data_IF_716146262588
#
_entry.id   IF_716146262588
#
_cell.length_a   1.000
_cell.length_b   1.000
_cell.length_c   1.000
_cell.angle_alpha   90.00
_cell.angle_beta   90.00
_cell.angle_gamma   90.00
#
_symmetry.space_group_name_H-M   'P 1'
#
loop_
_entity.id
_entity.type
_entity.pdbx_description
1 polymer ?
#
# COMPACT_ATOMS: atom_id res chain seq x y z
N UNK A 1 1.89 1.61 14.80
CA UNK A 1 2.33 0.89 14.94
C UNK A 1 3.89 0.56 14.55
N UNK A 2 5.03 0.59 14.43
CA UNK A 2 6.51 0.30 13.94
C UNK A 2 6.26 -1.41 13.89
N UNK A 3 7.17 -1.61 13.15
CA UNK A 3 7.16 -3.68 12.91
C UNK A 3 7.36 -3.83 14.16
N UNK A 4 8.59 -2.96 14.98
CA UNK A 4 9.14 -3.67 16.31
C UNK A 4 8.03 -3.92 17.11
N UNK A 5 6.86 -2.35 17.61
CA UNK A 5 6.25 -2.84 18.28
C UNK A 5 4.69 -3.95 17.98
N UNK A 6 4.76 -4.13 16.80
CA UNK A 6 3.36 -5.09 16.45
C UNK A 6 4.49 -6.96 16.75
N UNK A 7 5.74 -6.65 16.89
CA UNK A 7 6.63 -8.12 17.22
C UNK A 7 6.42 -8.04 18.71
N UNK A 8 6.55 -7.28 19.35
CA UNK A 8 6.72 -7.24 20.81
C UNK A 8 4.81 -7.24 21.53
N UNK A 9 3.83 -6.86 20.85
CA UNK A 9 2.56 -6.72 20.94
C UNK A 9 1.98 -8.74 20.74
N UNK A 10 2.38 -9.34 19.72
CA UNK A 10 2.30 -10.80 19.18
C UNK A 10 2.93 -11.35 19.95
N UNK A 11 4.41 -11.38 20.41
CA UNK A 11 4.91 -12.13 21.29
C UNK A 11 4.16 -11.90 23.10
N UNK A 12 3.71 -11.02 23.12
CA UNK A 12 3.07 -10.95 24.53
C UNK A 12 1.23 -12.02 24.30
N UNK A 13 1.23 -12.01 23.33
CA UNK A 13 -0.23 -12.78 22.92
C UNK A 13 0.27 -14.43 22.95
N UNK A 14 1.05 -14.67 22.19
CA UNK A 14 1.96 -15.66 21.66
C UNK A 14 2.49 -16.53 22.47
N UNK A 15 3.32 -16.48 23.12
CA UNK A 15 4.65 -16.48 24.04
C UNK A 15 4.33 -16.21 25.38
N UNK A 16 3.40 -15.20 25.19
CA UNK A 16 3.31 -14.85 27.18
C UNK A 16 1.86 -15.36 27.51
N UNK A 17 1.33 -15.31 26.91
CA UNK A 17 -0.14 -16.08 26.64
C UNK A 17 -1.01 -15.06 26.94
N UNK A 18 -0.49 -13.54 26.88
CA UNK A 18 -1.80 -12.10 26.95
C UNK A 18 -3.55 -12.23 26.06
N UNK A 19 -4.12 -11.56 26.84
CA UNK A 19 -5.04 -11.67 25.74
C UNK A 19 -4.82 -10.90 24.52
N UNK A 20 -5.83 -10.49 23.72
CA UNK A 20 -5.81 -9.77 22.91
C UNK A 20 -6.19 -8.22 23.23
N UNK A 21 -6.82 -8.32 24.14
CA UNK A 21 -7.65 -6.98 24.54
C UNK A 21 -6.24 -6.19 25.95
N UNK A 22 -5.77 -7.22 26.36
CA UNK A 22 -4.68 -6.53 27.41
C UNK A 22 -3.49 -6.24 26.58
N UNK A 23 -2.85 -6.75 25.53
CA UNK A 23 -2.52 -6.13 24.42
C UNK A 23 -2.53 -5.41 24.32
N UNK A 24 -4.01 -4.68 23.48
CA UNK A 24 -4.18 -3.71 22.45
C UNK A 24 -4.33 -2.56 23.48
N UNK A 25 -4.50 -2.56 24.39
CA UNK A 25 -4.80 -1.63 25.56
C UNK A 25 -2.77 -1.59 25.90
N UNK A 26 -2.23 -1.65 25.81
CA UNK A 26 -0.35 -1.70 25.91
C UNK A 26 -0.26 -0.73 24.84
N UNK A 27 -0.45 -1.02 24.12
CA UNK A 27 -0.35 -0.71 22.24
C UNK A 27 -1.16 0.35 21.73
N UNK A 28 -2.44 0.62 22.26
CA UNK A 28 -3.14 2.03 22.01
C UNK A 28 -3.77 1.18 20.88
N UNK A 29 -4.66 -0.08 20.79
CA UNK A 29 -4.88 -0.46 19.42
C UNK A 29 -6.07 -1.15 19.74
N UNK A 30 -6.95 -1.55 19.01
CA UNK A 30 -8.11 -2.11 19.02
C UNK A 30 -7.56 -3.68 18.54
N UNK A 31 -8.67 -4.35 19.99
CA UNK A 31 -8.36 -6.08 20.00
C UNK A 31 -8.28 -6.94 18.89
N UNK A 32 -9.18 -5.99 17.83
CA UNK A 32 -9.21 -6.58 16.06
C UNK A 32 -7.72 -6.62 15.43
N UNK A 33 -7.26 -5.56 15.91
CA UNK A 33 -5.80 -4.94 15.48
C UNK A 33 -4.68 -6.26 15.90
N UNK A 34 -4.93 -6.14 16.80
CA UNK A 34 -3.83 -7.58 17.96
C UNK A 34 -3.75 -8.62 17.85
N UNK A 35 -5.71 -9.13 17.11
CA UNK A 35 -5.96 -10.36 16.76
C UNK A 35 -4.99 -10.82 15.63
N UNK A 36 -5.32 -9.38 14.36
CA UNK A 36 -4.43 -10.10 13.40
C UNK A 36 -3.41 -9.95 13.19
N UNK A 37 -2.37 -8.99 14.09
CA UNK A 37 -0.96 -9.59 14.27
C UNK A 37 -0.24 -10.59 14.65
N UNK A 38 -1.09 -11.07 16.12
CA UNK A 38 -0.99 -11.98 16.73
C UNK A 38 -0.98 -13.75 15.65
N UNK A 39 -2.10 -13.98 15.20
CA UNK A 39 -2.66 -14.95 13.85
C UNK A 39 -1.56 -14.55 12.80
N UNK A 40 -1.30 -13.71 12.38
CA UNK A 40 0.24 -13.57 11.58
C UNK A 40 1.65 -13.85 12.52
N UNK A 41 1.69 -13.28 13.41
CA UNK A 41 3.17 -13.88 14.58
C UNK A 41 3.05 -15.57 14.23
N UNK A 42 2.09 -16.09 14.42
CA UNK A 42 1.97 -17.71 14.21
C UNK A 42 2.17 -18.58 13.14
N UNK A 43 1.68 -17.72 11.83
CA UNK A 43 2.02 -18.10 10.40
C UNK A 43 3.19 -17.74 9.89
N UNK A 44 3.86 -16.93 10.33
CA UNK A 44 4.83 -15.96 9.63
C UNK A 44 6.27 -15.85 10.74
N UNK A 45 6.35 -16.12 11.99
CA UNK A 45 7.02 -15.32 12.66
C UNK A 45 7.39 -14.05 12.77
N UNK A 46 8.45 -13.45 13.20
CA UNK A 46 8.86 -12.04 12.89
C UNK A 46 9.04 -11.32 11.66
N UNK A 47 9.30 -12.37 10.94
CA UNK A 47 9.43 -12.06 9.41
C UNK A 47 7.86 -11.36 8.73
N UNK A 48 6.58 -11.78 9.42
CA UNK A 48 5.40 -11.45 9.32
C UNK A 48 5.00 -10.02 9.55
N UNK A 49 6.17 -9.52 10.25
CA UNK A 49 6.03 -8.11 11.07
C UNK A 49 6.09 -7.05 10.35
N UNK A 50 7.25 -7.31 9.18
CA UNK A 50 7.18 -6.25 7.90
C UNK A 50 6.01 -5.46 7.61
N UNK A 51 5.97 -4.36 7.06
CA UNK A 51 4.98 -3.52 6.11
C UNK A 51 4.84 -4.54 4.72
N UNK A 52 3.44 -4.78 4.59
CA UNK A 52 3.25 -5.22 3.43
C UNK A 52 2.85 -4.32 2.41
N UNK A 53 2.93 -4.09 1.06
CA UNK A 53 2.55 -3.25 0.57
C UNK A 53 0.84 -3.33 0.10
N UNK A 54 0.61 -1.83 0.33
CA UNK A 54 -1.06 -1.68 -0.03
C UNK A 54 -1.26 -1.51 -1.21
N UNK A 55 -0.39 -1.76 -2.17
CA UNK A 55 -0.64 -1.66 -3.60
C UNK A 55 -1.23 -2.74 -4.08
N UNK A 56 -2.44 -2.48 -4.73
CA UNK A 56 -3.45 -3.52 -5.33
C UNK A 56 -2.35 -4.65 -6.73
N UNK A 57 -2.53 -6.00 -6.29
CA UNK A 57 -1.79 -6.87 -7.20
C UNK A 57 -1.58 -6.34 -8.57
N UNK A 58 -3.23 -6.03 -9.04
CA UNK A 58 -3.07 -5.70 -10.43
C UNK A 58 -4.08 -3.85 -10.13
N UNK A 59 -3.69 -3.30 -11.25
CA UNK A 59 -4.55 -2.21 -11.67
C UNK A 59 -4.73 -2.31 -13.06
N UNK A 60 -6.00 -2.87 -13.70
CA UNK A 60 -6.55 -2.95 -15.03
C UNK A 60 -6.20 -1.60 -16.00
N UNK A 61 -6.61 -0.46 -14.90
CA UNK A 61 -7.05 1.21 -15.13
C UNK A 61 -5.69 1.68 -15.54
N UNK A 62 -5.07 1.41 -15.16
CA UNK A 62 -2.86 2.30 -15.14
C UNK A 62 -2.81 1.86 -16.97
N UNK A 63 -2.41 3.32 -16.86
CA UNK A 63 -2.14 3.55 -18.14
C UNK A 63 -1.05 3.14 -18.73
N UNK A 64 -0.97 2.00 -20.16
CA UNK A 64 -0.02 1.23 -20.93
C UNK A 64 1.02 2.26 -20.62
N UNK A 65 2.48 1.62 -20.41
CA UNK A 65 3.59 2.11 -19.90
C UNK A 65 3.96 2.83 -21.57
N UNK A 66 3.81 2.67 -22.21
CA UNK A 66 4.38 2.70 -23.75
C UNK A 66 3.64 3.90 -23.94
N UNK A 67 1.76 4.33 -23.75
CA UNK A 67 1.41 5.75 -23.41
C UNK A 67 1.62 6.16 -22.83
N UNK A 68 2.40 6.38 -21.34
CA UNK A 68 3.03 7.17 -20.30
C UNK A 68 4.10 7.41 -20.93
N UNK A 69 5.16 6.69 -21.99
CA UNK A 69 6.21 7.32 -22.36
C UNK A 69 5.80 8.55 -23.80
N UNK A 70 4.50 8.44 -24.20
CA UNK A 70 4.61 9.13 -24.88
C UNK A 70 4.07 10.57 -24.61
N UNK A 71 2.73 10.44 -23.83
CA UNK A 71 2.66 11.21 -22.83
C UNK A 71 4.11 12.34 -22.22
N UNK A 72 4.52 11.89 -21.69
CA UNK A 72 5.94 12.10 -20.59
C UNK A 72 6.48 12.87 -21.97
N UNK A 73 6.60 12.39 -22.76
CA UNK A 73 7.67 12.51 -24.64
C UNK A 73 7.06 14.33 -25.01
N UNK A 74 5.74 14.06 -25.15
CA UNK A 74 4.78 14.83 -25.70
C UNK A 74 5.17 16.48 -24.34
N UNK A 75 4.81 16.51 -23.06
CA UNK A 75 5.10 16.92 -22.10
C UNK A 75 6.06 17.93 -21.96
N UNK A 76 7.56 17.03 -22.12
CA UNK A 76 8.83 17.50 -22.35
C UNK A 76 9.63 17.83 -23.35
N UNK A 77 9.03 17.31 -24.38
CA UNK A 77 9.59 18.02 -26.16
C UNK A 77 9.37 19.15 -26.62
N UNK A 78 7.48 19.40 -26.28
CA UNK A 78 6.85 19.83 -26.70
C UNK A 78 5.89 20.91 -25.99
N UNK A 79 6.16 20.98 -24.27
CA UNK A 79 5.74 21.75 -23.93
C UNK A 79 3.82 21.81 -23.55
N UNK A 80 3.38 21.16 -24.43
CA UNK A 80 1.60 21.01 -24.49
C UNK A 80 1.76 20.60 -23.06
N UNK A 81 -0.05 21.06 -22.94
CA UNK A 81 -0.67 20.47 -22.19
C UNK A 81 -1.47 19.46 -22.00
N UNK A 82 -2.24 18.85 -21.07
CA UNK A 82 -2.86 18.05 -20.81
C UNK A 82 -3.99 17.30 -21.93
N UNK A 83 -5.09 18.63 -22.23
CA UNK A 83 -5.79 18.81 -23.24
C UNK A 83 -5.16 18.52 -24.60
N UNK A 84 -4.57 19.21 -25.25
CA UNK A 84 -3.32 19.40 -26.33
C UNK A 84 -2.78 17.94 -26.30
N UNK A 85 -2.50 17.09 -25.64
CA UNK A 85 -1.99 15.84 -25.54
C UNK A 85 -3.06 14.71 -25.44
N UNK A 86 -3.82 14.77 -25.00
CA UNK A 86 -5.37 13.96 -24.81
C UNK A 86 -5.36 14.07 -26.51
N UNK A 87 -6.13 15.28 -27.20
CA UNK A 87 -6.37 15.45 -28.31
C UNK A 87 -5.23 14.82 -29.42
N UNK A 88 -3.97 15.22 -29.33
CA UNK A 88 -3.01 14.26 -29.96
C UNK A 88 -2.82 13.21 -30.29
N UNK A 89 -3.37 12.30 -28.78
CA UNK A 89 -3.34 10.88 -28.47
C UNK A 89 -4.50 9.95 -28.47
N UNK A 90 -5.57 11.16 -29.24
CA UNK A 90 -6.99 10.08 -29.12
C UNK A 90 -8.07 9.69 -27.75
N UNK A 91 -6.99 10.08 -26.83
CA UNK A 91 -7.46 9.86 -25.34
C UNK A 91 -8.78 10.90 -24.13
N UNK A 92 -9.00 10.39 -23.60
CA UNK A 92 -9.35 11.56 -22.51
C UNK A 92 -8.43 12.38 -21.59
N UNK A 93 -8.40 13.55 -21.80
CA UNK A 93 -7.26 14.47 -21.02
C UNK A 93 -7.45 13.90 -19.37
N UNK A 94 -8.21 13.44 -18.67
CA UNK A 94 -8.24 12.80 -17.22
C UNK A 94 -7.29 11.56 -17.55
N UNK A 95 -7.10 11.04 -18.26
CA UNK A 95 -6.25 10.10 -18.51
C UNK A 95 -4.97 10.83 -18.77
N UNK A 96 -4.52 11.82 -19.09
CA UNK A 96 -3.03 12.36 -19.22
C UNK A 96 -3.19 12.81 -18.08
N UNK A 97 -3.48 13.75 -17.13
CA UNK A 97 -3.49 14.03 -16.06
C UNK A 97 -3.51 13.00 -14.57
N UNK A 98 -3.73 11.84 -15.31
CA UNK A 98 -3.03 10.29 -14.14
C UNK A 98 -2.12 10.27 -14.44
N UNK A 99 -1.48 10.75 -15.23
CA UNK A 99 0.34 10.63 -15.94
C UNK A 99 1.11 11.36 -15.46
#
# INVERSE_FOLDING_TARGET
>A
LTPRARLRLAQLVVEHGWTHTAAATLFMVSARTAKKWSDRYRAEGPAGMADRSSRPRSSPTKTRVGLVRRIVRLRWRHRLGPVQIAGRLGMAASTVHAV
#
